data_IF_464889263052
#
_entry.id   IF_464889263052
#
_cell.length_a   1.000
_cell.length_b   1.000
_cell.length_c   1.000
_cell.angle_alpha   90.00
_cell.angle_beta   90.00
_cell.angle_gamma   90.00
#
_symmetry.space_group_name_H-M   'P 1'
#
loop_
_entity.id
_entity.type
_entity.pdbx_description
1 polymer ?
#
# COMPACT_ATOMS: atom_id res chain seq x y z
N UNK A 1 15.49 -10.45 -1.12
CA UNK A 1 14.06 -10.51 -0.14
C UNK A 1 13.04 -10.71 -1.06
N UNK A 2 12.84 -11.73 0.02
CA UNK A 2 11.69 -12.50 -0.83
C UNK A 2 10.37 -11.65 -0.60
N UNK A 3 9.26 -12.66 -0.60
CA UNK A 3 7.63 -11.47 -0.33
C UNK A 3 7.26 -11.42 1.12
N UNK A 4 8.14 -12.75 1.41
CA UNK A 4 7.54 -12.58 3.02
C UNK A 4 8.22 -11.31 3.68
N UNK A 5 9.32 -11.39 3.36
CA UNK A 5 10.49 -10.79 4.20
C UNK A 5 9.83 -8.99 4.11
N UNK A 6 9.55 -8.65 2.62
CA UNK A 6 8.89 -7.76 2.05
C UNK A 6 7.98 -7.16 2.33
N UNK A 7 6.96 -7.99 2.95
CA UNK A 7 6.05 -7.76 3.66
C UNK A 7 5.58 -7.26 5.06
N UNK A 8 6.69 -8.24 6.08
CA UNK A 8 7.21 -7.67 7.29
C UNK A 8 7.75 -6.50 7.39
N UNK A 9 8.73 -5.90 6.59
CA UNK A 9 9.05 -4.64 6.42
C UNK A 9 8.31 -3.48 6.16
N UNK A 10 7.64 -3.86 5.21
CA UNK A 10 6.57 -3.32 4.78
C UNK A 10 5.24 -2.45 5.87
N UNK A 11 5.20 -3.77 6.62
CA UNK A 11 4.32 -3.86 7.86
C UNK A 11 4.81 -3.10 8.85
N UNK A 12 6.47 -3.19 9.05
CA UNK A 12 7.27 -2.42 9.92
C UNK A 12 6.91 -0.56 9.93
N UNK A 13 7.54 -0.42 8.40
CA UNK A 13 7.20 1.11 7.64
C UNK A 13 5.94 1.69 8.09
N UNK A 14 4.56 0.60 8.44
CA UNK A 14 3.64 1.18 8.59
C UNK A 14 2.70 0.93 9.95
N UNK A 15 3.58 1.23 11.08
CA UNK A 15 3.65 0.83 12.05
C UNK A 15 2.65 1.45 13.00
N UNK A 16 2.38 2.48 12.68
CA UNK A 16 1.67 3.35 13.19
C UNK A 16 -0.32 3.18 12.21
N UNK A 17 -1.35 3.38 13.04
CA UNK A 17 -2.51 3.55 12.67
C UNK A 17 -3.01 4.57 11.47
N UNK A 18 -2.68 5.59 11.75
CA UNK A 18 -2.69 6.68 10.96
C UNK A 18 -2.13 6.54 9.69
N UNK A 19 -0.56 6.43 9.29
CA UNK A 19 -0.07 5.79 8.02
C UNK A 19 -0.72 4.91 7.26
N UNK A 20 -1.28 3.74 8.07
CA UNK A 20 -2.01 2.68 7.64
C UNK A 20 -3.87 3.30 6.97
N UNK A 21 -4.52 4.07 7.44
CA UNK A 21 -5.27 4.54 6.98
C UNK A 21 -5.27 5.89 6.08
N UNK A 22 -4.04 6.57 6.29
CA UNK A 22 -3.90 7.70 5.27
C UNK A 22 -3.50 7.00 3.94
N UNK A 23 -2.66 5.63 3.90
CA UNK A 23 -2.40 4.93 2.53
C UNK A 23 -3.99 4.00 2.11
N UNK A 24 -5.04 3.84 2.74
CA UNK A 24 -6.36 3.27 2.61
C UNK A 24 -7.04 4.38 1.83
N UNK A 25 -7.08 5.41 2.65
CA UNK A 25 -7.91 6.58 2.09
C UNK A 25 -7.06 6.58 0.82
N UNK A 26 -5.98 7.44 0.63
CA UNK A 26 -5.32 7.55 -0.49
C UNK A 26 -5.39 6.78 -1.76
N UNK A 27 -5.04 5.34 -1.39
CA UNK A 27 -5.79 4.36 -2.71
C UNK A 27 -7.28 4.31 -2.93
N UNK A 28 -8.10 4.54 -2.35
CA UNK A 28 -9.07 4.38 -2.73
C UNK A 28 -9.97 5.50 -3.08
N UNK A 29 -9.19 6.93 -2.64
CA UNK A 29 -9.31 8.25 -3.52
C UNK A 29 -8.75 8.15 -4.96
N UNK A 30 -7.99 7.67 -5.23
CA UNK A 30 -6.76 6.66 -6.68
C UNK A 30 -7.77 6.34 -7.17
N UNK A 31 -8.31 4.93 -6.47
CA UNK A 31 -9.91 4.31 -7.40
C UNK A 31 -11.22 5.09 -7.91
N UNK A 32 -11.45 5.67 -6.76
CA UNK A 32 -12.93 7.03 -7.13
C UNK A 32 -11.81 8.41 -8.71
N UNK A 33 -10.97 8.38 -8.57
CA UNK A 33 -10.93 8.92 -9.33
C UNK A 33 -10.43 8.88 -10.66
N UNK A 34 -10.15 7.08 -10.91
CA UNK A 34 -9.87 6.71 -11.65
C UNK A 34 -11.20 6.26 -12.71
N UNK A 35 -12.32 5.51 -11.94
CA UNK A 35 -13.56 4.92 -12.22
C UNK A 35 -14.23 6.41 -12.58
N UNK A 36 -14.20 7.74 -12.04
CA UNK A 36 -14.44 8.87 -12.71
C UNK A 36 -13.86 9.58 -13.86
N UNK A 37 -12.61 8.62 -14.09
CA UNK A 37 -11.96 9.42 -15.65
C UNK A 37 -13.03 8.64 -16.70
N UNK A 38 -13.07 7.29 -16.34
CA UNK A 38 -13.70 6.66 -17.25
C UNK A 38 -15.10 6.59 -17.32
N UNK A 39 -16.07 7.09 -16.43
CA UNK A 39 -17.41 6.85 -16.43
C UNK A 39 -17.59 8.20 -17.05
N UNK A 40 -16.87 9.31 -16.88
CA UNK A 40 -17.39 10.75 -17.58
C UNK A 40 -16.69 10.99 -18.56
N UNK A 41 -15.64 9.95 -19.39
CA UNK A 41 -14.70 10.45 -20.43
C UNK A 41 -13.76 11.63 -20.03
N UNK A 42 -13.40 12.44 -18.60
CA UNK A 42 -12.35 13.33 -18.24
C UNK A 42 -11.20 12.54 -18.25
N UNK A 43 -10.54 11.85 -19.38
CA UNK A 43 -9.16 11.36 -19.23
C UNK A 43 -8.18 11.71 -18.84
N UNK A 44 -8.14 13.17 -18.64
CA UNK A 44 -6.92 14.11 -17.98
C UNK A 44 -6.85 13.59 -16.29
N UNK A 45 -8.39 13.13 -15.82
CA UNK A 45 -8.14 12.39 -14.30
C UNK A 45 -7.79 11.83 -14.01
N UNK A 46 -6.97 10.92 -15.05
CA UNK A 46 -5.65 9.84 -15.27
C UNK A 46 -4.39 10.20 -14.73
N UNK A 47 -4.74 11.04 -14.90
CA UNK A 47 -2.82 12.13 -14.22
C UNK A 47 -2.79 12.24 -12.60
N UNK A 48 -4.22 12.79 -12.30
CA UNK A 48 -4.37 12.82 -10.94
C UNK A 48 -3.93 11.13 -10.15
N UNK A 49 -4.01 10.36 -10.60
CA UNK A 49 -4.16 9.17 -9.92
C UNK A 49 -3.50 8.91 -8.89
N UNK A 50 -1.86 9.12 -9.50
CA UNK A 50 -0.39 8.77 -8.98
C UNK A 50 -0.73 10.04 -7.99
N UNK A 51 -0.96 11.06 -8.29
CA UNK A 51 -0.83 12.54 -7.48
C UNK A 51 -1.18 12.24 -6.11
N UNK A 52 -2.65 11.71 -6.16
CA UNK A 52 -2.90 11.57 -5.10
C UNK A 52 -3.08 10.03 -4.38
N UNK A 53 -2.67 8.96 -4.29
CA UNK A 53 -2.26 7.86 -4.35
C UNK A 53 -1.02 8.46 -3.50
N UNK A 54 -0.13 8.74 -4.11
CA UNK A 54 1.69 8.96 -3.37
C UNK A 54 1.38 9.92 -2.57
N UNK A 55 0.65 11.12 -3.11
CA UNK A 55 0.76 12.39 -2.28
C UNK A 55 -0.04 11.99 -1.04
N UNK A 56 -0.36 11.25 -0.50
CA UNK A 56 -1.10 10.65 0.64
C UNK A 56 -0.80 10.08 1.33
N UNK A 57 -0.19 8.93 0.57
CA UNK A 57 0.77 8.00 0.99
C UNK A 57 2.47 8.72 1.48
N UNK A 58 2.98 9.76 0.77
CA UNK A 58 3.84 10.41 1.31
C UNK A 58 3.81 11.17 2.23
N UNK A 59 2.70 11.55 2.45
CA UNK A 59 2.66 12.58 3.63
C UNK A 59 2.40 12.24 4.82
N UNK A 60 1.47 10.49 4.99
CA UNK A 60 1.66 9.42 5.91
C UNK A 60 2.94 9.60 6.73
N UNK A 61 4.04 8.92 5.59
CA UNK A 61 5.21 8.57 6.05
C UNK A 61 6.15 9.94 6.43
N UNK A 62 6.07 11.45 6.04
CA UNK A 62 6.39 12.52 5.95
C UNK A 62 6.25 12.56 7.90
N UNK A 63 4.75 13.29 7.88
CA UNK A 63 3.84 13.73 9.11
C UNK A 63 4.09 12.29 10.52
N UNK A 64 3.39 11.11 10.38
CA UNK A 64 3.39 10.20 11.19
C UNK A 64 4.73 9.55 11.12
N UNK A 65 5.07 8.46 10.16
CA UNK A 65 6.43 7.49 10.28
C UNK A 65 7.66 8.10 10.62
N UNK A 66 7.53 9.27 9.82
CA UNK A 66 9.24 9.68 10.04
C UNK A 66 9.98 9.25 9.16
N UNK A 67 9.88 8.38 8.64
CA UNK A 67 10.99 7.67 7.87
C UNK A 67 10.48 8.00 6.04
N UNK A 68 12.00 7.46 5.27
CA UNK A 68 11.64 7.26 4.23
C UNK A 68 10.62 6.28 3.21
N UNK A 69 9.84 6.38 2.90
CA UNK A 69 9.17 5.67 2.04
C UNK A 69 9.63 4.70 1.50
N UNK A 70 9.09 2.91 1.12
CA UNK A 70 9.68 2.23 0.79
C UNK A 70 9.50 2.04 -0.79
N UNK A 71 8.32 2.87 -1.34
CA UNK A 71 7.96 3.07 -2.74
C UNK A 71 8.89 3.51 -3.48
N UNK A 72 10.02 4.61 -2.81
CA UNK A 72 11.20 4.90 -3.49
C UNK A 72 12.36 3.76 -4.24
N UNK A 73 12.35 2.62 -3.35
CA UNK A 73 13.68 1.64 -3.80
C UNK A 73 12.23 0.51 -4.03
N UNK A 74 10.85 0.40 -4.26
CA UNK A 74 10.17 -0.82 -4.55
C UNK A 74 8.99 -0.37 -5.08
N UNK A 75 8.79 0.75 -5.91
CA UNK A 75 7.61 1.50 -6.43
C UNK A 75 6.39 0.46 -6.90
N UNK A 76 6.71 -0.73 -7.38
CA UNK A 76 5.59 -1.63 -8.13
C UNK A 76 4.85 -2.43 -6.71
N UNK A 77 6.26 -2.97 -6.22
CA UNK A 77 5.85 -3.65 -4.69
C UNK A 77 5.04 -3.01 -4.22
N UNK A 78 5.79 -1.92 -3.72
CA UNK A 78 4.51 -0.93 -2.24
C UNK A 78 3.48 -0.62 -2.70
N UNK A 79 3.35 -0.67 -4.39
CA UNK A 79 1.92 -0.38 -4.70
C UNK A 79 1.06 -1.41 -4.66
N UNK A 80 1.47 -2.60 -4.71
CA UNK A 80 0.68 -4.24 -4.58
C UNK A 80 0.46 -3.93 -3.13
N UNK A 81 1.11 -4.09 -2.28
CA UNK A 81 1.38 -3.89 -0.78
C UNK A 81 0.23 -2.77 -0.30
N UNK A 82 0.16 -1.98 -0.92
CA UNK A 82 -0.49 -0.83 -0.51
C UNK A 82 -2.27 -1.25 -1.03
N UNK A 83 -2.83 -1.79 -2.23
CA UNK A 83 -3.89 -2.58 -2.20
C UNK A 83 -3.88 -3.65 -0.85
N UNK A 84 -3.35 -4.40 -0.50
CA UNK A 84 -3.29 -5.21 0.54
C UNK A 84 -3.55 -5.12 1.58
N UNK A 85 -2.63 -3.75 1.83
CA UNK A 85 -2.73 -2.99 3.38
C UNK A 85 -4.06 -2.56 3.22
N UNK A 86 -5.08 -1.91 1.96
CA UNK A 86 -5.60 -0.99 2.15
C UNK A 86 -7.29 -2.47 2.08
N UNK A 87 -7.30 -3.48 1.49
CA UNK A 87 -8.18 -4.66 1.47
C UNK A 87 -8.06 -5.27 3.08
N UNK A 88 -6.63 -5.16 3.84
CA UNK A 88 -7.02 -5.99 5.08
C UNK A 88 -7.39 -4.71 5.93
N UNK A 89 -6.77 -3.53 6.09
CA UNK A 89 -7.70 -2.34 7.13
C UNK A 89 -9.33 -2.03 6.65
N UNK A 90 -10.08 -2.11 5.07
CA UNK A 90 -11.29 -2.31 5.26
C UNK A 90 -11.82 -3.40 5.72
N UNK A 91 -11.72 -4.49 5.55
CA UNK A 91 -12.33 -6.04 6.21
C UNK A 91 -11.77 -6.29 7.62
N UNK A 92 -11.06 -5.34 8.01
CA UNK A 92 -10.65 -5.37 9.65
C UNK A 92 -9.86 -6.76 9.80
N UNK A 93 -8.63 -6.96 8.66
CA UNK A 93 -8.19 -8.07 8.62
C UNK A 93 -6.76 -8.15 9.42
N UNK A 94 -6.28 -8.85 10.51
CA UNK A 94 -5.23 -8.90 10.89
C UNK A 94 -3.89 -8.51 10.08
N UNK A 95 -3.27 -7.86 10.42
CA UNK A 95 -1.97 -7.47 9.30
C UNK A 95 -0.51 -7.86 9.98
N UNK A 96 -0.62 -9.08 9.77
CA UNK A 96 0.73 -10.09 9.76
C UNK A 96 0.87 -10.51 8.74
N UNK A 97 1.78 -11.97 8.46
CA UNK A 97 2.40 -12.54 7.44
C UNK A 97 1.14 -13.96 7.59
N UNK A 98 0.74 -14.06 6.25
CA UNK A 98 -0.21 -15.02 5.94
C UNK A 98 0.74 -16.72 6.38
N UNK A 99 0.04 -17.53 6.81
CA UNK A 99 0.23 -19.00 7.64
C UNK A 99 0.63 -19.43 5.61
N UNK A 100 0.04 -19.02 4.90
CA UNK A 100 0.41 -20.17 3.67
C UNK A 100 1.44 -19.34 2.30
N UNK A 101 1.56 -17.83 3.13
CA UNK A 101 2.79 -17.39 2.17
C UNK A 101 4.03 -17.67 1.95
N UNK A 102 4.60 -18.78 3.20
CA UNK A 102 5.33 -19.64 3.26
C UNK A 102 5.14 -20.84 3.26
N UNK A 103 4.82 -21.46 1.78
CA UNK A 103 5.82 -22.82 1.21
C UNK A 103 6.89 -22.80 2.01
N UNK A 104 7.01 -23.77 2.81
CA UNK A 104 8.89 -24.06 3.47
C UNK A 104 10.05 -24.13 2.74
N UNK A 105 10.74 -23.13 2.57
CA UNK A 105 12.16 -23.76 2.02
C UNK A 105 12.82 -23.18 3.47
N UNK A 106 12.56 -24.54 4.26
CA UNK A 106 13.03 -25.52 5.25
C UNK A 106 12.78 -27.03 5.01
N UNK A 107 12.27 -27.42 4.09
CA UNK A 107 12.39 -29.20 4.31
C UNK A 107 14.01 -29.37 5.07
N UNK A 108 13.81 -30.01 5.81
CA UNK A 108 15.40 -30.19 6.63
C UNK A 108 16.00 -31.35 5.89
N UNK A 109 16.99 -31.99 5.72
CA UNK A 109 17.94 -32.37 5.07
C UNK A 109 18.34 -32.93 6.50
#
# INVERSE_FOLDING_TARGET
>A
MNDVEFWKLYLHEHSHSGTRWLHAIGTLSSWVLFFSALYFGYWWLVLLVPVVGFGMAWSAHVFIERNRPLSMRYPFRSLFADYRLTFRVLLFRPLECDPDDGTQTARPQ
#
